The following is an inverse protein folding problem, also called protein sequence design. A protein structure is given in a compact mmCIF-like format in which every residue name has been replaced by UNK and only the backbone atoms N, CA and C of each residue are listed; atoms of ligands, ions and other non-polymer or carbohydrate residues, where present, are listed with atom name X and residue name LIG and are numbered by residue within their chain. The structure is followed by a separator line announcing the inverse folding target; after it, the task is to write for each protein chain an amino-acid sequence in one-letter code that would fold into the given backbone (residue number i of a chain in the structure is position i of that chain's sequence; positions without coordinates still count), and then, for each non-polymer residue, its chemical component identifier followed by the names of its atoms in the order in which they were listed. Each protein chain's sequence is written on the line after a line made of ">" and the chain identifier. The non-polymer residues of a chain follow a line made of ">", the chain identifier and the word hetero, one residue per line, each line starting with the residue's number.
data_IF_814674425458
#
_entry.id   IF_814674425458
#
_cell.length_a   1.000
_cell.length_b   1.000
_cell.length_c   1.000
_cell.angle_alpha   90.00
_cell.angle_beta   90.00
_cell.angle_gamma   90.00
#
_symmetry.space_group_name_H-M   'P 1'
#
loop_
_entity.id
_entity.type
_entity.pdbx_description
1 polymer ?
#
# COMPACT_ATOMS: atom_id res chain seq x y z
N UNK A 1 -20.76 28.35 -3.20
CA UNK A 1 -19.78 27.54 -2.70
C UNK A 1 -18.52 27.51 -1.98
N UNK A 2 -18.44 27.77 -0.85
CA UNK A 2 -17.16 28.01 -0.64
C UNK A 2 -16.40 26.93 -0.42
N UNK A 3 -16.91 25.53 -0.28
CA UNK A 3 -15.87 24.03 -0.51
C UNK A 3 -15.16 24.28 -1.86
N UNK A 4 -15.77 24.73 -2.85
CA UNK A 4 -15.65 24.74 -4.52
C UNK A 4 -14.37 25.89 -4.59
N UNK A 5 -14.43 27.24 -3.98
CA UNK A 5 -13.54 28.12 -3.66
C UNK A 5 -12.36 27.85 -3.13
N UNK A 6 -12.85 27.02 -1.48
CA UNK A 6 -11.39 26.16 -0.65
C UNK A 6 -10.42 25.47 -1.58
N UNK A 7 -11.39 24.31 -2.16
CA UNK A 7 -10.85 23.03 -3.05
C UNK A 7 -9.82 24.04 -4.24
N UNK A 8 -10.12 24.61 -4.58
CA UNK A 8 -9.71 25.77 -5.71
C UNK A 8 -7.97 26.32 -5.11
N UNK A 9 -8.42 26.87 -4.20
CA UNK A 9 -6.91 27.21 -3.17
C UNK A 9 -5.93 26.28 -2.75
N UNK A 10 -6.93 24.99 -2.39
CA UNK A 10 -5.26 24.03 -1.86
C UNK A 10 -5.01 23.36 -3.43
N UNK A 11 -5.71 23.14 -4.61
CA UNK A 11 -4.78 22.88 -5.30
C UNK A 11 -4.03 23.88 -6.06
N UNK A 12 -4.17 25.01 -6.05
CA UNK A 12 -3.48 26.50 -6.59
C UNK A 12 -2.13 26.23 -5.83
N UNK A 13 -2.35 25.87 -4.11
CA UNK A 13 -1.04 25.45 -3.48
C UNK A 13 -0.67 24.59 -3.00
N UNK A 14 -1.27 23.43 -4.07
CA UNK A 14 -0.06 22.03 -3.90
C UNK A 14 1.28 22.17 -4.92
N UNK A 15 2.38 22.28 -4.53
CA UNK A 15 3.51 22.19 -5.30
C UNK A 15 3.79 20.72 -6.32
N UNK A 16 2.86 19.68 -6.18
CA UNK A 16 3.05 18.70 -6.59
C UNK A 16 1.57 17.63 -6.97
N UNK A 17 1.57 16.63 -7.24
CA UNK A 17 0.96 15.43 -7.72
C UNK A 17 0.20 14.60 -6.48
N UNK A 18 1.19 14.76 -5.56
CA UNK A 18 0.45 14.11 -3.96
C UNK A 18 0.12 14.97 -3.22
N UNK A 19 0.54 16.12 -3.33
CA UNK A 19 -0.49 17.15 -2.57
C UNK A 19 -1.66 17.35 -3.57
N UNK A 20 -1.54 17.61 -4.58
CA UNK A 20 -3.12 17.42 -5.14
C UNK A 20 -4.10 16.58 -5.05
N UNK A 21 -3.32 15.45 -5.07
CA UNK A 21 -4.08 14.11 -4.35
C UNK A 21 -4.70 14.32 -2.80
N UNK A 22 -3.59 14.82 -2.07
CA UNK A 22 -3.94 15.11 -0.60
C UNK A 22 -5.05 16.08 -0.34
N UNK A 23 -4.94 17.31 -1.55
CA UNK A 23 -5.84 18.69 -1.20
C UNK A 23 -7.72 17.87 -1.61
N UNK A 24 -7.40 17.12 -2.76
CA UNK A 24 -9.01 16.21 -3.03
C UNK A 24 -9.35 15.22 -2.33
N UNK A 25 -8.09 14.62 -1.86
CA UNK A 25 -8.55 13.44 -0.53
C UNK A 25 -9.30 14.40 0.65
N UNK A 26 -9.27 15.57 1.22
CA UNK A 26 -9.59 16.50 2.50
C UNK A 26 -11.27 16.54 2.40
N UNK A 27 -11.62 16.12 0.98
CA UNK A 27 -13.31 16.32 0.83
C UNK A 27 -14.03 14.93 0.42
N UNK A 28 -13.09 14.11 0.43
CA UNK A 28 -13.92 12.67 0.64
C UNK A 28 -13.65 12.24 1.97
N UNK A 29 -14.52 11.46 2.80
CA UNK A 29 -14.78 10.34 3.54
C UNK A 29 -13.84 9.49 3.40
N UNK A 30 -13.36 8.88 4.37
CA UNK A 30 -12.58 7.70 5.00
C UNK A 30 -13.19 6.62 4.39
N UNK A 31 -14.09 6.19 4.21
CA UNK A 31 -14.41 4.87 3.08
C UNK A 31 -14.37 5.08 1.77
N UNK A 32 -14.31 6.19 1.32
CA UNK A 32 -14.51 6.35 -0.26
C UNK A 32 -12.73 7.08 -0.85
N UNK A 33 -12.40 6.86 0.30
CA UNK A 33 -10.87 7.02 -0.33
C UNK A 33 -10.18 5.43 0.73
N UNK A 34 -10.82 4.65 1.10
CA UNK A 34 -10.43 3.28 1.49
C UNK A 34 -10.55 2.58 0.08
N UNK A 35 -12.09 2.95 -0.65
CA UNK A 35 -12.18 2.02 -1.81
C UNK A 35 -11.39 2.51 -3.29
N UNK A 36 -10.96 3.74 -3.21
CA UNK A 36 -10.20 3.99 -4.37
C UNK A 36 -8.80 3.67 -4.11
N UNK A 37 -7.93 3.96 -2.95
CA UNK A 37 -7.08 3.39 -2.14
C UNK A 37 -6.88 1.95 -1.67
N UNK A 38 -6.68 0.84 -2.40
CA UNK A 38 -6.38 0.18 -1.78
C UNK A 38 -5.62 -0.57 -1.19
N UNK A 39 -4.18 0.27 -1.30
CA UNK A 39 -2.74 -0.32 -0.58
C UNK A 39 -2.65 0.65 0.74
N UNK A 40 -2.44 -0.16 1.77
CA UNK A 40 -2.63 0.61 3.10
C UNK A 40 -1.45 1.41 2.91
N UNK A 41 -0.15 1.27 2.43
CA UNK A 41 1.13 2.36 2.30
C UNK A 41 0.90 3.42 1.64
N UNK A 42 0.00 3.09 0.12
CA UNK A 42 -0.57 4.08 -0.31
C UNK A 42 -1.55 5.55 0.41
N UNK A 43 -2.08 4.64 0.81
CA UNK A 43 -3.31 5.24 2.16
C UNK A 43 -2.62 6.12 3.04
N UNK A 44 -1.87 5.48 3.73
CA UNK A 44 -0.71 6.36 4.77
C UNK A 44 0.08 7.31 3.81
N UNK A 45 0.34 7.19 2.83
CA UNK A 45 1.38 8.12 1.82
C UNK A 45 0.85 9.13 1.61
N UNK A 46 -0.46 8.97 1.49
CA UNK A 46 -1.44 9.99 0.71
C UNK A 46 -2.01 10.80 2.06
N UNK A 47 -2.36 10.28 3.40
CA UNK A 47 -3.14 11.04 4.57
C UNK A 47 -1.87 11.86 4.99
N UNK A 48 -0.12 11.79 4.44
CA UNK A 48 0.20 13.06 5.25
C UNK A 48 0.45 14.13 4.19
N UNK A 49 -0.29 14.00 2.87
CA UNK A 49 -0.45 15.28 2.36
C UNK A 49 -2.03 15.67 2.33
N UNK A 50 -2.59 15.21 2.99
CA UNK A 50 -4.21 15.87 3.70
C UNK A 50 -4.22 16.89 4.33
N UNK A 51 -4.23 17.95 3.82
CA UNK A 51 -4.28 19.25 4.56
C UNK A 51 -5.31 19.33 6.11
N UNK A 52 -4.42 19.57 7.00
CA UNK A 52 -5.00 19.79 8.41
C UNK A 52 -6.50 20.46 8.19
N UNK A 53 -7.70 20.02 8.33
CA UNK A 53 -8.47 21.01 8.67
C UNK A 53 -8.61 22.34 9.21
N UNK A 54 -8.89 23.58 9.20
CA UNK A 54 -8.64 24.39 10.06
C UNK A 54 -9.27 24.54 11.26
N UNK A 55 -8.47 23.74 12.39
CA UNK A 55 -9.83 23.36 13.34
C UNK A 55 -9.00 24.69 14.12
N UNK A 56 -10.64 24.77 14.13
CA UNK A 56 -11.17 26.41 15.32
C UNK A 56 -11.46 25.31 16.61
N UNK A 57 -10.19 24.34 17.32
CA UNK A 57 -10.88 23.88 18.74
C UNK A 57 -10.24 22.65 18.61
N UNK A 58 -10.29 21.34 19.78
CA UNK A 58 -9.93 20.32 20.23
C UNK A 58 -10.44 19.40 19.07
N UNK A 59 -9.71 18.15 18.86
CA UNK A 59 -10.21 17.01 17.87
C UNK A 59 -11.58 16.52 18.95
N UNK A 60 -12.65 16.20 18.63
CA UNK A 60 -13.55 15.28 18.93
C UNK A 60 -15.00 16.61 19.59
N UNK A 61 -14.33 17.73 19.17
CA UNK A 61 -15.36 18.88 19.80
C UNK A 61 -16.40 19.25 18.46
N UNK A 62 -17.50 19.03 19.08
CA UNK A 62 -18.99 19.76 18.27
C UNK A 62 -18.66 20.42 16.66
N UNK A 63 -17.62 21.44 17.31
CA UNK A 63 -16.99 22.66 16.53
C UNK A 63 -16.38 22.18 15.00
N UNK A 64 -15.30 20.94 15.72
CA UNK A 64 -14.20 20.09 15.11
C UNK A 64 -15.28 19.41 14.15
N UNK A 65 -16.21 18.74 14.63
CA UNK A 65 -17.00 17.34 13.51
C UNK A 65 -18.24 18.30 12.71
N UNK A 66 -18.62 19.61 12.88
CA UNK A 66 -19.02 19.83 12.21
C UNK A 66 -18.13 20.62 10.87
N UNK A 67 -17.20 21.12 11.29
CA UNK A 67 -16.10 21.63 10.37
C UNK A 67 -15.83 20.65 9.92
N UNK A 68 -15.62 19.75 9.91
CA UNK A 68 -15.54 17.91 9.08
C UNK A 68 -16.52 17.83 8.08
N UNK A 69 -17.63 17.61 8.49
CA UNK A 69 -19.20 17.45 7.88
C UNK A 69 -19.60 18.50 6.94
N UNK A 70 -19.08 19.78 7.02
CA UNK A 70 -19.14 21.08 6.18
C UNK A 70 -17.94 21.05 5.21
N UNK A 71 -16.69 19.96 5.58
CA UNK A 71 -15.51 19.77 4.59
C UNK A 71 -15.74 18.86 4.05
N UNK A 72 -16.53 18.09 3.85
CA UNK A 72 -16.68 16.86 3.23
C UNK A 72 -17.87 16.93 2.76
N UNK A 73 -17.50 16.26 1.21
CA UNK A 73 -18.84 16.51 -0.13
C UNK A 73 -19.77 15.49 0.57
N UNK A 74 -21.16 15.81 0.50
CA UNK A 74 -22.20 14.53 0.90
C UNK A 74 -23.69 14.69 0.28
N UNK A 75 -22.93 15.23 -1.78
CA UNK A 75 -23.67 15.11 -2.47
C UNK A 75 -23.12 14.51 -3.42
N UNK A 76 -23.81 13.24 -3.82
CA UNK A 76 -23.22 12.08 -4.03
C UNK A 76 -23.04 12.46 -6.31
N UNK A 77 -23.52 13.60 -6.73
CA UNK A 77 -22.92 13.94 -7.51
C UNK A 77 -21.28 14.71 -7.53
N UNK A 78 -21.33 15.13 -6.70
CA UNK A 78 -20.00 16.09 -6.12
C UNK A 78 -18.97 15.07 -5.45
N UNK A 79 -19.36 14.20 -4.77
CA UNK A 79 -18.55 13.03 -4.63
C UNK A 79 -18.26 12.11 -5.98
N UNK A 80 -19.00 11.68 -6.93
CA UNK A 80 -18.28 11.21 -7.89
C UNK A 80 -17.59 11.83 -8.85
N UNK A 81 -17.67 13.29 -8.70
CA UNK A 81 -16.78 14.09 -9.35
C UNK A 81 -15.31 14.00 -8.80
N UNK A 82 -15.43 14.15 -7.64
CA UNK A 82 -14.47 14.25 -6.69
C UNK A 82 -13.28 12.95 -6.97
N UNK A 83 -14.00 11.50 -6.56
CA UNK A 83 -13.71 10.61 -7.04
C UNK A 83 -12.55 10.55 -8.75
N UNK A 84 -13.51 10.65 -9.46
CA UNK A 84 -12.90 10.82 -10.23
C UNK A 84 -11.68 11.81 -10.74
N UNK A 85 -11.20 13.22 -10.19
CA UNK A 85 -10.35 13.87 -9.91
C UNK A 85 -9.25 13.42 -9.17
N UNK A 86 -9.92 12.50 -7.90
CA UNK A 86 -8.71 11.98 -6.86
C UNK A 86 -8.03 10.74 -8.02
N UNK A 87 -9.23 10.01 -8.93
CA UNK A 87 -8.35 8.93 -9.26
C UNK A 87 -7.08 9.39 -10.31
N UNK A 88 -7.73 10.72 -11.28
CA UNK A 88 -6.50 11.31 -12.02
C UNK A 88 -5.03 11.55 -11.21
N UNK A 89 -5.37 12.58 -10.24
CA UNK A 89 -4.34 13.04 -9.28
C UNK A 89 -3.64 12.27 -8.98
N UNK A 90 -4.06 10.93 -8.52
CA UNK A 90 -3.12 9.52 -7.44
C UNK A 90 -2.47 8.67 -9.10
N UNK A 91 -3.02 8.91 -10.47
CA UNK A 91 -2.14 8.10 -11.64
C UNK A 91 -0.63 8.78 -11.66
N UNK A 92 -1.03 10.37 -11.66
CA UNK A 92 0.27 11.39 -12.04
C UNK A 92 0.50 11.31 -10.66
N UNK A 93 0.81 11.10 -9.67
CA UNK A 93 1.42 10.65 -8.31
C UNK A 93 1.88 9.64 -8.02
N UNK A 94 1.49 8.45 -8.58
CA UNK A 94 2.28 6.87 -9.09
C UNK A 94 3.38 7.13 -10.30
N UNK A 95 2.90 8.43 -11.24
CA UNK A 95 3.95 8.15 -12.72
C UNK A 95 5.25 9.18 -11.89
N UNK A 96 4.68 10.29 -11.46
CA UNK A 96 5.92 11.53 -10.52
C UNK A 96 6.89 10.21 -10.02
N UNK A 97 6.20 10.10 -8.63
CA UNK A 97 6.85 9.15 -7.73
C UNK A 97 6.17 8.32 -6.88
N UNK A 98 6.34 6.89 -6.90
CA UNK A 98 5.39 5.67 -6.54
C UNK A 98 5.59 5.94 -4.64
N UNK A 99 4.10 5.61 -3.95
CA UNK A 99 4.72 5.48 -2.27
C UNK A 99 5.62 4.96 -2.03
N UNK A 100 6.68 5.56 -0.94
CA UNK A 100 7.80 5.07 -0.27
C UNK A 100 6.56 3.64 0.28
N UNK A 101 7.41 2.27 -0.12
CA UNK A 101 6.82 1.22 0.65
C UNK A 101 8.08 0.75 1.77
N UNK A 102 8.50 0.04 2.74
CA UNK A 102 9.61 -0.40 3.63
C UNK A 102 9.77 -1.38 2.60
N UNK A 103 11.33 -1.34 2.31
CA UNK A 103 11.97 -2.39 1.65
C UNK A 103 11.52 -3.70 2.22
N UNK A 104 10.35 -4.62 1.77
CA UNK A 104 10.37 -5.78 2.27
C UNK A 104 12.09 -6.18 1.43
N UNK A 105 12.78 -6.54 2.11
CA UNK A 105 14.35 -6.92 1.61
C UNK A 105 13.75 -7.91 0.76
N UNK A 106 14.29 -7.05 -0.21
CA UNK A 106 14.77 -8.06 -1.85
C UNK A 106 16.16 -8.64 -1.11
N UNK A 107 15.90 -10.03 -0.88
CA UNK A 107 16.90 -11.03 -0.39
C UNK A 107 17.17 -11.12 -2.04
N UNK A 108 18.76 -10.67 -1.91
CA UNK A 108 18.86 -11.38 -3.27
C UNK A 108 18.50 -12.84 -3.57
N UNK A 109 17.44 -12.85 -4.41
CA UNK A 109 17.19 -14.01 -5.05
C UNK A 109 18.77 -15.07 -5.48
N UNK A 110 19.41 -15.08 -4.37
CA UNK A 110 20.84 -16.28 -4.54
C UNK A 110 20.14 -17.52 -5.95
N UNK A 111 20.42 -17.48 -6.89
CA UNK A 111 20.39 -18.03 -8.00
C UNK A 111 20.40 -19.54 -7.07
N UNK A 112 19.37 -20.65 -6.65
CA UNK A 112 19.70 -21.73 -5.99
C UNK A 112 20.60 -22.86 -6.78
N UNK A 113 21.16 -23.21 -6.25
CA UNK A 113 22.83 -23.69 -7.28
C UNK A 113 22.07 -24.88 -7.87
N UNK A 114 21.96 -25.28 -9.30
CA UNK A 114 21.57 -26.27 -9.72
C UNK A 114 21.38 -27.92 -8.72
N UNK A 115 20.60 -28.41 -9.09
CA UNK A 115 20.34 -29.69 -8.36
C UNK A 115 21.50 -30.57 -8.73
N UNK A 116 22.59 -31.12 -8.20
CA UNK A 116 23.16 -31.54 -8.11
C UNK A 116 22.76 -33.26 -9.26
N UNK A 117 23.78 -33.13 -10.67
CA UNK A 117 23.25 -33.93 -11.58
C UNK A 117 22.55 -35.51 -11.30
N UNK A 118 21.81 -36.01 -11.27
CA UNK A 118 21.01 -37.42 -10.56
C UNK A 118 22.82 -38.88 -11.19
N UNK A 119 22.98 -38.77 -10.08
CA UNK A 119 23.57 -39.79 -9.77
C UNK A 119 22.65 -40.92 -10.07
N UNK A 120 22.69 -41.54 -11.14
CA UNK A 120 22.53 -42.84 -11.23
C UNK A 120 22.61 -44.03 -9.55
N UNK A 121 21.82 -44.35 -9.49
CA UNK A 121 21.55 -45.26 -8.27
C UNK A 121 22.61 -46.15 -8.20
N UNK A 122 23.11 -46.80 -7.32
CA UNK A 122 23.93 -47.88 -7.50
C UNK A 122 23.30 -48.84 -7.92
N UNK A 123 23.29 -49.84 -8.60
CA UNK A 123 22.33 -50.88 -9.02
C UNK A 123 22.55 -52.04 -7.72
N UNK A 124 21.80 -52.32 -7.36
CA UNK A 124 22.24 -53.30 -6.03
C UNK A 124 21.82 -54.58 -6.72
N UNK A 125 23.71 -55.62 -6.71
CA UNK A 125 23.49 -56.21 -7.43
C UNK A 125 23.04 -57.56 -6.25
N UNK A 126 21.99 -58.13 -6.72
CA UNK A 126 21.77 -59.73 -5.48
C UNK A 126 22.48 -60.43 -5.38
N UNK A 127 23.57 -60.35 -4.14
CA UNK A 127 24.62 -61.04 -3.34
C UNK A 127 24.10 -61.95 -2.74
N UNK A 128 23.45 -62.91 -2.60
CA UNK A 128 23.30 -64.38 -1.56
C UNK A 128 24.42 -64.71 -0.49
N UNK A 129 24.12 -65.19 0.01
CA UNK A 129 25.07 -66.01 0.98
C UNK A 129 24.51 -65.67 2.71
N UNK A 130 23.51 -65.71 2.90
CA UNK A 130 23.63 -66.20 4.20
C UNK A 130 25.03 -67.22 4.83
N UNK A 131 25.66 -66.78 5.66
CA UNK A 131 27.22 -67.29 6.63
C UNK A 131 27.57 -66.85 7.67
N UNK A 132 26.89 -66.53 8.25
CA UNK A 132 27.15 -66.23 10.04
C UNK A 132 28.11 -67.57 10.92
N UNK A 133 29.09 -66.89 11.00
CA UNK A 133 30.03 -67.65 12.19
C UNK A 133 31.06 -66.81 12.66
N UNK A 134 30.75 -66.17 13.98
CA UNK A 134 31.50 -65.81 15.27
C UNK A 134 32.80 -65.43 15.06
N UNK A 135 33.02 -64.65 16.13
CA UNK A 135 34.32 -64.32 16.86
C UNK A 135 34.72 -65.14 17.64
N UNK A 136 35.70 -65.73 18.08
CA UNK A 136 36.24 -65.57 19.12
C UNK A 136 37.26 -66.89 19.88
N UNK A 137 38.45 -65.82 19.58
CA UNK A 137 39.80 -66.65 20.93
C UNK A 137 39.52 -66.76 21.94
N UNK A 138 39.97 -67.91 22.66
CA UNK A 138 40.85 -68.50 23.62
C UNK A 138 41.05 -69.68 23.62
#
# INVERSE_FOLDING_TARGET
>A
NWRTRHREFLLRSADGPWESAGALAAFLGPVEIAELVRDPYERSYLNRFRPVPPHQGTPGTPAALLTERIMTADDPDEISRLRGQLIRALQDARRFRPAPRPAREQRPTVPLPPPPPDEPAPQEAPRGLLGWLRRRSA
#
